data_IF_623656014482
#
_entry.id   IF_623656014482
#
_cell.length_a   1.000
_cell.length_b   1.000
_cell.length_c   1.000
_cell.angle_alpha   90.00
_cell.angle_beta   90.00
_cell.angle_gamma   90.00
#
_symmetry.space_group_name_H-M   'P 1'
#
loop_
_entity.id
_entity.type
_entity.pdbx_description
1 polymer ?
#
# COMPACT_ATOMS: atom_id res chain seq x y z
N UNK A 1 -41.96 0.51 -34.45
CA UNK A 1 -41.53 1.44 -34.31
C UNK A 1 -41.55 2.02 -32.43
N UNK A 2 -40.35 1.63 -32.18
CA UNK A 2 -39.73 2.45 -30.75
C UNK A 2 -38.23 2.09 -30.91
N UNK A 3 -38.46 3.80 -30.61
CA UNK A 3 -36.70 4.37 -31.08
C UNK A 3 -35.91 3.91 -29.46
N UNK A 4 -35.13 3.31 -29.80
CA UNK A 4 -33.85 3.01 -28.57
C UNK A 4 -33.43 4.29 -28.71
N UNK A 5 -33.51 5.44 -27.75
CA UNK A 5 -33.00 6.27 -27.41
C UNK A 5 -31.72 5.84 -26.58
N UNK A 6 -30.23 5.40 -27.01
CA UNK A 6 -29.25 5.54 -26.47
C UNK A 6 -28.28 6.68 -26.00
N UNK A 7 -28.72 7.19 -25.06
CA UNK A 7 -27.87 8.04 -24.64
C UNK A 7 -26.57 7.60 -25.02
N UNK A 8 -25.80 7.88 -25.36
CA UNK A 8 -24.25 7.74 -25.95
C UNK A 8 -23.81 8.96 -24.96
N UNK A 9 -23.58 8.24 -23.51
CA UNK A 9 -23.03 9.16 -22.86
C UNK A 9 -20.97 8.89 -22.93
N UNK A 10 -20.59 9.75 -23.71
CA UNK A 10 -19.18 9.46 -23.75
C UNK A 10 -18.55 9.50 -22.95
N UNK A 11 -17.77 8.44 -22.54
CA UNK A 11 -17.07 8.00 -21.42
C UNK A 11 -15.71 8.93 -21.41
N UNK A 12 -15.08 9.45 -20.31
CA UNK A 12 -13.94 10.17 -20.23
C UNK A 12 -13.05 9.42 -20.33
N UNK A 13 -11.77 9.67 -20.92
CA UNK A 13 -11.08 8.52 -21.43
C UNK A 13 -9.63 8.95 -20.12
N UNK A 14 -9.55 9.96 -20.34
CA UNK A 14 -8.25 10.47 -19.22
C UNK A 14 -8.79 10.96 -18.12
N UNK A 15 -8.23 11.38 -16.89
CA UNK A 15 -8.46 11.91 -15.82
C UNK A 15 -8.22 14.07 -15.89
N UNK A 16 -9.23 14.33 -15.60
CA UNK A 16 -9.88 15.92 -15.52
C UNK A 16 -8.43 16.48 -15.15
N UNK A 17 -7.94 16.20 -13.54
CA UNK A 17 -6.86 17.18 -13.48
C UNK A 17 -5.73 16.62 -13.74
N UNK A 18 -5.27 15.01 -14.28
CA UNK A 18 -4.37 14.50 -14.93
C UNK A 18 -4.12 14.03 -16.22
N UNK A 19 -3.85 14.86 -17.32
CA UNK A 19 -3.75 13.85 -18.64
C UNK A 19 -3.32 12.55 -18.63
N UNK A 20 -2.23 12.29 -18.05
CA UNK A 20 -1.23 11.05 -17.81
C UNK A 20 -2.28 10.42 -17.28
N UNK A 21 -3.24 10.08 -16.95
CA UNK A 21 -4.23 9.24 -16.22
C UNK A 21 -5.26 8.80 -16.90
N UNK A 22 -5.12 7.61 -17.26
CA UNK A 22 -6.16 7.13 -18.30
C UNK A 22 -7.14 6.59 -17.08
N UNK A 23 -8.37 6.59 -17.55
CA UNK A 23 -9.86 5.68 -16.81
C UNK A 23 -10.12 4.52 -17.63
N UNK A 24 -10.13 3.44 -16.65
CA UNK A 24 -10.19 2.06 -17.00
C UNK A 24 -11.73 1.73 -16.56
N UNK A 25 -12.74 1.05 -17.40
CA UNK A 25 -14.24 0.81 -17.18
C UNK A 25 -14.25 -0.09 -17.54
N UNK A 26 -13.43 -1.51 -17.86
CA UNK A 26 -14.10 -2.75 -18.66
C UNK A 26 -13.58 -3.53 -16.81
N UNK A 27 -14.52 -4.78 -16.40
CA UNK A 27 -14.61 -5.50 -15.55
C UNK A 27 -13.36 -6.42 -15.00
N UNK A 28 -12.27 -6.84 -15.84
CA UNK A 28 -11.22 -6.88 -15.95
C UNK A 28 -9.86 -5.82 -16.27
N UNK A 29 -8.75 -6.20 -15.70
CA UNK A 29 -7.46 -5.90 -16.45
C UNK A 29 -6.42 -7.26 -16.67
N UNK A 30 -5.93 -7.02 -17.77
CA UNK A 30 -5.31 -7.97 -18.13
C UNK A 30 -5.90 -9.29 -18.12
N UNK A 31 -6.96 -9.52 -18.14
CA UNK A 31 -7.37 -10.85 -17.38
C UNK A 31 -7.84 -11.05 -15.93
N UNK A 32 -7.44 -10.24 -15.31
CA UNK A 32 -7.52 -10.08 -13.74
C UNK A 32 -8.92 -9.28 -13.19
N UNK A 33 -10.13 -9.88 -12.83
CA UNK A 33 -11.29 -9.13 -12.92
C UNK A 33 -10.41 -7.70 -11.71
N UNK A 34 -11.31 -6.77 -11.74
CA UNK A 34 -11.38 -5.73 -11.04
C UNK A 34 -12.18 -5.84 -10.02
N UNK A 35 -12.38 -5.28 -9.01
CA UNK A 35 -13.65 -5.02 -8.35
C UNK A 35 -14.84 -3.87 -9.61
N UNK A 36 -15.82 -4.61 -10.01
CA UNK A 36 -16.77 -3.94 -10.97
C UNK A 36 -17.80 -2.94 -9.63
N UNK A 37 -17.96 -1.97 -10.38
CA UNK A 37 -18.79 -1.08 -9.60
C UNK A 37 -18.30 -0.18 -9.01
N UNK A 38 -17.12 0.03 -8.62
CA UNK A 38 -15.85 1.08 -7.76
C UNK A 38 -15.54 1.86 -8.97
N UNK A 39 -15.37 1.18 -10.04
CA UNK A 39 -14.45 2.13 -10.55
C UNK A 39 -15.05 3.36 -11.19
N UNK A 40 -14.91 4.54 -12.42
CA UNK A 40 -13.68 4.06 -13.22
C UNK A 40 -12.01 3.96 -12.81
N UNK A 41 -11.53 2.91 -12.83
CA UNK A 41 -9.90 2.52 -11.91
C UNK A 41 -8.86 3.45 -13.19
N UNK A 42 -7.94 3.86 -12.40
CA UNK A 42 -6.71 4.27 -13.43
C UNK A 42 -5.89 3.34 -14.04
N UNK A 43 -5.76 3.18 -15.07
CA UNK A 43 -5.04 2.72 -15.76
C UNK A 43 -3.24 2.15 -15.21
N UNK A 44 -3.01 3.37 -15.27
CA UNK A 44 -1.68 3.30 -14.50
C UNK A 44 -1.65 2.75 -13.10
N UNK A 45 -2.06 2.99 -12.35
CA UNK A 45 -2.27 2.02 -11.06
C UNK A 45 -2.75 1.16 -11.23
N UNK A 46 -3.27 0.48 -11.86
CA UNK A 46 -3.73 -1.10 -12.22
C UNK A 46 -2.11 -1.77 -12.44
N UNK A 47 -1.69 -1.61 -13.46
CA UNK A 47 -0.61 -1.36 -14.54
C UNK A 47 0.27 -1.76 -13.27
N UNK A 48 0.67 -0.71 -12.70
CA UNK A 48 2.22 -0.39 -11.10
C UNK A 48 1.68 -1.56 -9.85
N UNK A 49 0.51 -1.44 -9.73
CA UNK A 49 -0.16 -2.62 -8.87
C UNK A 49 0.24 -4.17 -9.58
N UNK A 50 0.00 -4.49 -10.90
CA UNK A 50 0.11 -5.71 -10.85
C UNK A 50 1.71 -6.03 -11.33
N UNK A 51 2.37 -4.94 -11.94
CA UNK A 51 4.08 -5.17 -12.01
C UNK A 51 4.33 -5.40 -10.86
N UNK A 52 4.12 -4.76 -9.86
CA UNK A 52 4.38 -4.68 -8.33
C UNK A 52 3.83 -6.15 -7.70
N UNK A 53 3.34 -6.81 -7.91
CA UNK A 53 3.13 -8.07 -7.84
C UNK A 53 3.76 -9.20 -8.40
N UNK A 54 3.96 -9.07 -9.51
CA UNK A 54 4.86 -10.28 -10.40
C UNK A 54 6.11 -10.12 -10.40
N UNK A 55 7.13 -8.67 -9.77
CA UNK A 55 8.41 -8.68 -9.13
C UNK A 55 8.12 -9.31 -8.05
N UNK A 56 7.45 -9.31 -7.13
CA UNK A 56 7.30 -10.30 -5.35
C UNK A 56 7.13 -11.82 -6.17
N UNK A 57 6.41 -12.41 -6.88
CA UNK A 57 5.81 -13.86 -7.17
C UNK A 57 7.21 -14.35 -8.02
N UNK A 58 7.84 -13.70 -9.12
CA UNK A 58 9.20 -13.78 -10.28
C UNK A 58 10.57 -13.45 -8.49
N UNK A 59 10.80 -13.10 -7.32
CA UNK A 59 11.32 -13.01 -6.45
C UNK A 59 11.41 -14.10 -5.33
N UNK A 60 10.46 -14.50 -5.05
CA UNK A 60 10.43 -15.30 -4.00
C UNK A 60 9.30 -16.73 -4.31
N UNK A 61 9.77 -17.86 -3.91
CA UNK A 61 9.02 -19.07 -3.98
C UNK A 61 7.48 -19.11 -3.12
N UNK A 62 7.55 -17.85 -1.92
CA UNK A 62 6.12 -17.95 -1.62
C UNK A 62 5.92 -16.16 -1.03
N UNK A 63 5.26 -15.17 -1.25
CA UNK A 63 4.95 -14.26 -1.18
C UNK A 63 3.80 -14.09 -0.14
N UNK A 64 4.29 -13.48 1.28
CA UNK A 64 3.24 -13.04 2.43
C UNK A 64 2.61 -11.71 1.67
N UNK A 65 1.50 -11.48 1.36
CA UNK A 65 0.80 -10.39 0.67
C UNK A 65 -0.24 -9.84 1.84
N UNK A 66 0.06 -8.38 2.24
CA UNK A 66 -1.18 -8.18 3.21
C UNK A 66 -1.38 -6.45 3.24
N UNK A 67 -2.98 -6.65 3.32
CA UNK A 67 -3.39 -4.68 3.03
C UNK A 67 -2.78 -4.12 4.32
N UNK A 68 -2.88 -3.06 4.66
CA UNK A 68 -2.59 -1.88 5.82
C UNK A 68 -3.26 -0.90 5.68
N UNK A 69 -4.43 -0.20 6.54
CA UNK A 69 -5.03 1.18 6.48
C UNK A 69 -4.09 1.79 7.65
N UNK A 70 -3.68 2.77 6.54
CA UNK A 70 -2.74 4.11 7.97
C UNK A 70 -3.96 5.03 8.32
N UNK A 71 -4.00 5.73 8.89
CA UNK A 71 -4.84 7.00 9.40
C UNK A 71 -4.18 7.61 10.07
N UNK A 72 -4.31 9.43 9.85
CA UNK A 72 -3.71 10.03 11.10
C UNK A 72 -3.96 10.20 12.07
N UNK A 73 -3.78 10.42 13.34
CA UNK A 73 -4.26 10.14 14.67
C UNK A 73 -5.35 11.72 14.79
N UNK A 74 -5.95 12.01 15.54
CA UNK A 74 -6.56 12.89 15.96
C UNK A 74 -5.96 14.38 16.83
N UNK A 75 -4.21 14.27 16.68
CA UNK A 75 -3.95 14.65 17.51
C UNK A 75 -3.48 16.22 16.55
N UNK A 76 -3.94 17.24 16.92
CA UNK A 76 -4.15 18.98 16.80
C UNK A 76 -2.49 18.88 15.97
N UNK A 77 -1.30 18.47 16.63
CA UNK A 77 0.19 18.96 16.35
C UNK A 77 0.85 17.76 15.61
N UNK A 78 0.64 17.61 14.77
CA UNK A 78 1.12 16.65 13.54
C UNK A 78 2.18 17.52 13.18
N UNK A 79 3.27 17.70 12.34
CA UNK A 79 4.34 18.28 11.57
C UNK A 79 3.48 18.48 10.42
N UNK A 80 3.60 19.66 9.32
CA UNK A 80 3.59 19.82 8.26
C UNK A 80 3.50 18.91 7.14
N UNK A 81 4.15 18.05 7.05
CA UNK A 81 4.85 17.05 6.54
C UNK A 81 3.87 15.99 6.26
N UNK A 82 3.59 15.35 6.96
CA UNK A 82 2.38 14.73 7.92
C UNK A 82 1.18 14.54 6.93
N UNK A 83 1.01 15.79 6.29
CA UNK A 83 -0.10 16.16 5.69
C UNK A 83 0.25 15.97 3.89
N UNK A 84 1.01 15.71 4.19
CA UNK A 84 2.14 15.55 2.51
C UNK A 84 1.81 13.89 2.31
N UNK A 85 2.18 13.61 0.46
CA UNK A 85 2.96 12.55 0.86
C UNK A 85 4.16 11.93 1.10
N UNK A 86 4.80 13.20 1.98
CA UNK A 86 6.14 13.03 2.78
C UNK A 86 6.19 11.57 3.43
N UNK A 87 4.82 12.37 4.06
CA UNK A 87 4.30 10.79 5.77
C UNK A 87 4.97 9.49 5.24
N UNK A 88 3.84 9.20 3.75
CA UNK A 88 3.99 7.82 3.09
C UNK A 88 5.71 7.40 3.00
N UNK A 89 6.71 7.93 2.20
CA UNK A 89 7.85 7.77 1.95
C UNK A 89 8.17 7.81 3.16
N UNK A 90 8.44 8.77 4.43
CA UNK A 90 9.02 8.42 5.51
C UNK A 90 8.59 6.71 6.15
N UNK A 91 7.38 6.42 6.65
CA UNK A 91 6.90 5.18 6.33
C UNK A 91 7.52 4.15 6.00
N UNK A 92 7.81 4.21 4.68
CA UNK A 92 7.93 2.76 3.99
C UNK A 92 10.26 3.16 4.48
N UNK A 93 10.31 4.37 4.49
CA UNK A 93 12.08 4.51 4.48
C UNK A 93 11.98 3.82 6.06
N UNK A 94 11.27 4.75 7.54
CA UNK A 94 11.41 3.33 8.15
C UNK A 94 11.30 1.70 8.45
N UNK A 95 10.01 1.18 7.65
CA UNK A 95 9.70 -0.25 7.60
C UNK A 95 10.36 -0.75 6.82
N UNK A 96 10.98 -0.27 5.79
CA UNK A 96 12.44 -1.13 5.10
C UNK A 96 13.55 -1.20 6.15
N UNK A 97 14.22 -0.08 6.50
CA UNK A 97 15.37 -0.13 7.12
C UNK A 97 15.11 -1.55 8.54
N UNK A 98 13.54 -0.98 9.30
CA UNK A 98 13.43 -2.32 10.13
C UNK A 98 13.26 -3.66 9.51
N UNK A 99 13.00 -3.92 8.58
CA UNK A 99 13.05 -4.98 7.93
C UNK A 99 14.56 -5.63 7.62
N UNK A 100 15.33 -4.53 6.96
CA UNK A 100 16.45 -4.58 6.72
C UNK A 100 17.37 -5.23 7.66
N UNK A 101 17.23 -4.46 9.15
CA UNK A 101 18.51 -4.76 10.17
C UNK A 101 18.22 -5.97 10.61
N UNK A 102 16.45 -6.17 10.71
CA UNK A 102 15.74 -7.62 11.53
C UNK A 102 16.67 -9.04 10.53
N UNK A 103 17.18 -8.63 9.33
CA UNK A 103 17.48 -9.87 8.00
C UNK A 103 18.43 -9.46 8.41
N UNK A 104 19.41 -8.26 8.82
CA UNK A 104 21.31 -8.85 8.80
C UNK A 104 21.58 -9.40 10.34
N UNK A 105 20.33 -9.13 11.34
CA UNK A 105 20.49 -9.78 12.62
C UNK A 105 20.33 -11.19 12.79
N UNK A 106 19.23 -12.17 11.99
CA UNK A 106 18.79 -13.57 11.51
C UNK A 106 20.09 -13.80 10.58
N UNK A 107 20.81 -12.92 10.21
CA UNK A 107 21.91 -13.48 8.95
C UNK A 107 23.18 -13.81 9.58
N UNK A 108 23.47 -12.78 10.84
CA UNK A 108 24.81 -13.51 11.68
C UNK A 108 24.47 -14.83 12.25
N UNK A 109 22.92 -14.88 12.43
CA UNK A 109 22.67 -16.76 12.90
C UNK A 109 22.67 -17.93 11.82
N UNK A 110 23.20 -17.03 10.20
CA UNK A 110 22.76 -18.01 8.87
C UNK A 110 21.48 -18.29 8.99
N UNK A 111 20.68 -17.73 9.54
CA UNK A 111 19.30 -18.17 8.97
C UNK A 111 18.03 -17.06 7.95
N UNK A 112 18.93 -16.33 7.79
CA UNK A 112 18.30 -15.02 6.61
C UNK A 112 18.25 -15.50 5.55
N UNK A 113 16.39 -15.57 5.20
CA UNK A 113 16.18 -15.63 3.83
C UNK A 113 16.44 -14.48 2.64
N UNK A 114 16.52 -13.22 3.14
CA UNK A 114 16.24 -12.12 2.45
C UNK A 114 15.01 -11.93 2.33
N UNK A 115 15.06 -10.32 2.33
CA UNK A 115 13.39 -9.33 2.30
C UNK A 115 13.16 -8.34 1.95
N UNK A 116 13.34 -8.45 0.49
CA UNK A 116 12.74 -6.78 -0.30
C UNK A 116 11.48 -6.52 0.17
N UNK A 117 11.20 -5.40 0.77
CA UNK A 117 9.61 -4.70 0.75
C UNK A 117 9.35 -4.26 -0.80
N UNK A 118 8.25 -4.53 -0.71
CA UNK A 118 7.45 -4.61 -1.87
C UNK A 118 6.16 -3.97 -1.70
N UNK A 119 5.97 -2.71 -2.17
CA UNK A 119 4.35 -2.20 -1.57
C UNK A 119 3.97 -1.36 -3.07
N UNK A 120 2.80 -1.06 -2.87
CA UNK A 120 1.87 -0.37 -3.66
C UNK A 120 1.09 0.49 -2.65
N UNK A 121 0.74 1.66 -2.94
CA UNK A 121 0.04 2.58 -1.87
C UNK A 121 -1.15 3.56 -2.29
N UNK A 122 -1.94 4.12 -2.22
CA UNK A 122 -3.02 5.18 -2.32
C UNK A 122 -3.00 6.01 -1.34
N UNK A 123 -3.68 7.60 -1.79
CA UNK A 123 -4.15 8.21 -0.68
C UNK A 123 -5.26 8.67 -1.05
N UNK A 124 -6.60 8.53 -0.01
CA UNK A 124 -7.74 9.33 0.10
C UNK A 124 -7.98 10.36 0.98
N UNK A 125 -8.82 11.01 0.66
CA UNK A 125 -9.72 12.20 1.88
C UNK A 125 -10.85 11.35 1.92
N UNK A 126 -11.05 10.98 3.28
CA UNK A 126 -12.15 10.47 4.34
C UNK A 126 -13.13 11.21 4.09
N UNK A 127 -14.28 11.05 4.79
CA UNK A 127 -15.52 12.00 5.62
C UNK A 127 -14.83 12.43 6.42
N UNK A 128 -14.85 13.85 6.59
CA UNK A 128 -14.10 14.75 7.61
C UNK A 128 -12.97 14.96 7.25
N UNK A 129 -12.71 15.33 5.91
CA UNK A 129 -11.29 15.85 5.28
C UNK A 129 -9.87 15.20 6.07
N UNK A 130 -9.69 13.73 6.69
CA UNK A 130 -8.83 13.27 6.54
C UNK A 130 -8.35 12.38 5.65
N UNK A 131 -7.00 12.25 6.26
CA UNK A 131 -6.24 11.50 4.78
C UNK A 131 -6.02 10.28 5.62
N UNK A 132 -6.10 9.28 4.89
CA UNK A 132 -5.83 7.86 4.56
C UNK A 132 -5.06 7.40 3.85
N UNK A 133 -4.37 6.41 4.18
CA UNK A 133 -3.76 5.23 3.12
C UNK A 133 -3.81 4.06 3.19
N UNK A 134 -4.00 3.61 1.94
CA UNK A 134 -4.41 1.70 1.39
C UNK A 134 -3.30 1.70 1.08
N UNK A 135 -2.13 0.52 2.04
CA UNK A 135 -1.23 -0.02 1.42
C UNK A 135 -1.60 -1.97 1.34
N UNK A 136 -0.69 -1.76 0.24
CA UNK A 136 -0.76 -3.18 -0.04
C UNK A 136 0.95 -3.74 -0.40
N UNK A 137 1.06 -4.37 1.01
CA UNK A 137 2.96 -4.62 1.39
C UNK A 137 2.84 -6.87 0.80
N UNK A 138 4.29 -7.10 0.23
CA UNK A 138 4.50 -7.87 -0.09
C UNK A 138 5.91 -8.15 -0.05
N UNK A 139 6.02 -9.27 1.20
CA UNK A 139 6.98 -10.07 1.68
C UNK A 139 7.61 -11.32 1.22
N UNK A 140 8.69 -11.91 1.56
CA UNK A 140 9.15 -12.91 1.26
C UNK A 140 8.47 -13.95 2.51
N UNK A 141 7.73 -14.84 2.27
CA UNK A 141 6.96 -15.66 3.37
C UNK A 141 7.91 -16.63 3.97
N UNK A 142 8.89 -16.89 3.18
CA UNK A 142 9.71 -17.63 4.33
C UNK A 142 10.36 -17.03 5.21
N UNK A 143 10.88 -15.76 4.98
CA UNK A 143 11.29 -14.67 5.65
C UNK A 143 10.31 -14.59 7.06
N UNK A 144 8.96 -14.07 6.56
CA UNK A 144 7.62 -14.06 7.83
C UNK A 144 6.67 -14.71 7.20
N UNK A 145 6.26 -15.37 8.15
CA UNK A 145 5.56 -16.48 7.87
C UNK A 145 3.96 -15.68 8.08
N UNK A 146 3.57 -14.93 8.67
CA UNK A 146 2.76 -14.09 9.30
C UNK A 146 2.70 -12.39 9.68
N UNK A 147 1.87 -11.79 9.32
CA UNK A 147 1.87 -10.33 10.58
C UNK A 147 1.72 -10.32 11.70
N UNK A 148 1.59 -11.24 12.26
CA UNK A 148 1.20 -11.59 13.67
C UNK A 148 0.29 -11.30 14.72
N UNK A 149 0.21 -10.89 15.59
CA UNK A 149 -0.96 -10.53 16.35
C UNK A 149 -0.70 -8.81 17.13
N UNK A 150 -1.57 -8.40 17.38
CA UNK A 150 -1.81 -7.05 18.23
C UNK A 150 -1.75 -7.16 19.52
N UNK A 151 -0.82 -6.36 20.05
CA UNK A 151 -0.38 -6.60 21.67
C UNK A 151 0.37 -7.79 22.19
N UNK A 152 0.91 -8.10 20.81
CA UNK A 152 2.23 -9.21 21.26
C UNK A 152 3.30 -8.09 22.09
N UNK A 153 3.53 -9.14 23.20
CA UNK A 153 5.05 -8.74 23.61
C UNK A 153 5.95 -8.69 22.83
N UNK A 154 6.32 -10.37 22.28
CA UNK A 154 7.00 -10.45 21.34
C UNK A 154 7.35 -9.59 20.10
N UNK A 155 8.15 -8.58 19.53
CA UNK A 155 8.02 -8.17 18.33
C UNK A 155 7.62 -8.94 17.04
N UNK A 156 7.22 -8.68 16.02
CA UNK A 156 6.13 -8.87 15.05
C UNK A 156 5.84 -7.59 13.92
N UNK A 157 5.35 -8.20 12.85
CA UNK A 157 4.87 -7.09 11.46
C UNK A 157 4.08 -5.87 12.04
N UNK A 158 2.87 -6.40 13.05
CA UNK A 158 2.52 -4.95 13.30
C UNK A 158 3.27 -4.18 14.05
N UNK A 159 3.87 -4.51 15.02
CA UNK A 159 4.55 -3.67 16.07
C UNK A 159 5.73 -3.04 15.39
N UNK A 160 6.73 -3.58 14.24
CA UNK A 160 7.38 -2.92 13.14
C UNK A 160 6.53 -1.72 12.80
N UNK A 161 5.29 -1.97 11.84
CA UNK A 161 4.28 -1.19 11.07
C UNK A 161 3.88 0.15 12.43
N UNK A 162 3.50 -0.49 13.69
CA UNK A 162 3.40 0.71 14.45
C UNK A 162 4.77 1.92 14.72
N UNK A 163 5.38 1.42 15.16
CA UNK A 163 6.99 1.99 15.32
C UNK A 163 7.14 3.04 14.07
N UNK A 164 7.12 2.33 12.81
CA UNK A 164 7.27 3.19 11.30
C UNK A 164 6.30 3.89 11.14
N UNK A 165 5.13 4.16 12.03
CA UNK A 165 3.90 4.85 11.57
C UNK A 165 4.28 6.06 12.44
N UNK A 166 4.38 5.65 13.61
CA UNK A 166 4.73 6.61 14.71
C UNK A 166 5.84 7.49 14.37
N UNK A 167 7.01 6.65 13.96
CA UNK A 167 8.16 7.34 13.14
C UNK A 167 7.82 8.45 12.02
N UNK A 168 7.20 7.62 11.05
CA UNK A 168 6.86 8.89 10.18
C UNK A 168 6.08 10.12 10.62
N UNK A 169 5.52 9.85 11.81
CA UNK A 169 4.85 11.08 11.87
C UNK A 169 5.50 12.21 12.90
N UNK A 170 6.72 11.98 13.39
CA UNK A 170 7.59 12.14 14.04
C UNK A 170 6.68 12.14 15.73
N UNK A 171 6.22 11.53 15.90
CA UNK A 171 5.48 11.04 17.22
C UNK A 171 7.00 9.97 17.77
N UNK A 172 7.11 10.03 19.22
CA UNK A 172 8.14 9.26 19.80
C UNK A 172 6.67 8.00 20.66
N UNK A 173 7.87 7.06 20.31
CA UNK A 173 7.05 5.51 20.28
C UNK A 173 7.74 5.49 22.02
N UNK A 174 6.43 5.23 23.16
CA UNK A 174 7.32 5.02 24.24
C UNK A 174 7.16 3.65 24.68
N UNK A 175 8.26 3.00 25.27
CA UNK A 175 8.70 1.70 25.12
C UNK A 175 8.37 1.29 26.36
#
# INVERSE_FOLDING_TARGET
>A
MLRHTGTSSQQRLRHPDNNNLHLHYDPDFEGLPVMVGKGPFIRECLSDLKHTIELALAQYPRVLAFRVDLRLPQDPDLPDFAYTNQVISRFFESFTKRIQYHQEKVGERRYARGCKVRYVWSREIGVGGKQHYHLLILLNRDAYYTVGRLRSERVNMISRMEESWAYALGLSVEH
#
